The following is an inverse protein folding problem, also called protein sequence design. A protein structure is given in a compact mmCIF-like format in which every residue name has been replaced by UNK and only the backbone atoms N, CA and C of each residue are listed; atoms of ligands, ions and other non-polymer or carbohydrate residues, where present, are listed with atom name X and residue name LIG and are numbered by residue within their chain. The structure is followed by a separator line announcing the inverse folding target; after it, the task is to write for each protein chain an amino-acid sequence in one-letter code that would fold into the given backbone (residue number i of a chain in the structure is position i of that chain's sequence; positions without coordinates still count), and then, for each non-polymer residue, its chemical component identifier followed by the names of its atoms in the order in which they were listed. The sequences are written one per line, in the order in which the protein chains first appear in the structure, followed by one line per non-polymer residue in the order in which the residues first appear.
data_IF_917225390471
#
_entry.id   IF_917225390471
#
_cell.length_a   1.000
_cell.length_b   1.000
_cell.length_c   1.000
_cell.angle_alpha   90.00
_cell.angle_beta   90.00
_cell.angle_gamma   90.00
#
_symmetry.space_group_name_H-M   'P 1'
#
loop_
_entity.id
_entity.type
_entity.pdbx_description
1 polymer ?
#
# COMPACT_ATOMS: atom_id res chain seq x y z
N UNK A 1 -8.99 -17.61 9.98
CA UNK A 1 -9.90 -16.59 10.94
C UNK A 1 -9.30 -16.43 12.05
N UNK A 2 -9.39 -15.44 12.78
CA UNK A 2 -8.83 -15.47 14.49
C UNK A 2 -10.43 -15.59 15.24
N UNK A 3 -9.48 -16.48 16.44
CA UNK A 3 -10.64 -16.96 17.36
C UNK A 3 -9.90 -16.70 18.42
N UNK A 4 -10.68 -15.84 19.13
CA UNK A 4 -10.01 -15.29 20.43
C UNK A 4 -9.69 -16.39 21.33
N UNK A 5 -8.50 -16.29 22.60
CA UNK A 5 -8.07 -17.01 23.11
C UNK A 5 -8.78 -17.02 24.37
N UNK A 6 -9.53 -15.68 24.49
CA UNK A 6 -10.27 -15.79 25.78
C UNK A 6 -11.56 -15.06 25.77
N UNK A 7 -12.78 -15.79 26.02
CA UNK A 7 -13.89 -14.61 25.79
C UNK A 7 -14.50 -13.40 26.23
N UNK A 8 -13.19 -12.62 26.84
CA UNK A 8 -13.46 -11.28 27.12
C UNK A 8 -12.61 -10.60 25.60
N UNK A 9 -11.80 -11.00 24.98
CA UNK A 9 -11.30 -10.37 23.98
C UNK A 9 -12.06 -10.22 22.56
N UNK A 10 -12.26 -9.52 22.16
CA UNK A 10 -12.71 -9.24 21.09
C UNK A 10 -11.38 -9.19 19.66
N UNK A 11 -11.02 -8.04 20.62
CA UNK A 11 -10.02 -7.78 19.34
C UNK A 11 -8.60 -7.14 20.07
N UNK A 12 -7.28 -7.16 19.48
CA UNK A 12 -5.90 -6.45 20.31
C UNK A 12 -5.06 -5.69 18.73
N UNK A 13 -4.58 -4.98 19.22
CA UNK A 13 -3.61 -3.92 18.65
C UNK A 13 -2.20 -4.99 18.26
N UNK A 14 -1.60 -4.99 17.14
CA UNK A 14 -0.28 -5.91 16.82
C UNK A 14 0.34 -5.40 16.20
N UNK A 15 0.54 -3.76 16.22
CA UNK A 15 1.44 -2.87 15.95
C UNK A 15 0.65 -1.67 15.68
N UNK A 16 1.17 -0.59 15.68
CA UNK A 16 1.25 1.02 15.43
C UNK A 16 1.96 1.22 14.61
N UNK A 17 1.72 2.03 13.63
CA UNK A 17 2.85 2.88 12.93
C UNK A 17 3.59 3.85 13.92
N UNK A 18 4.52 4.41 13.44
CA UNK A 18 5.41 5.01 14.53
C UNK A 18 4.58 6.77 14.19
N UNK A 19 4.26 7.38 14.24
CA UNK A 19 3.85 8.60 14.53
C UNK A 19 4.70 9.01 15.65
N UNK A 20 6.20 9.73 14.97
CA UNK A 20 7.16 10.19 15.49
C UNK A 20 6.65 11.57 15.93
N UNK A 21 6.60 11.86 17.82
CA UNK A 21 6.14 13.07 18.55
C UNK A 21 4.42 13.38 18.07
N UNK A 22 3.62 14.20 18.98
CA UNK A 22 2.37 14.41 18.48
C UNK A 22 2.39 15.32 18.07
N UNK A 23 3.17 15.75 17.54
CA UNK A 23 2.91 16.78 16.67
C UNK A 23 3.51 16.49 14.71
N UNK A 24 3.21 15.20 14.95
CA UNK A 24 3.49 14.83 13.34
C UNK A 24 2.22 14.52 12.79
N UNK A 25 1.58 15.52 12.26
CA UNK A 25 0.29 15.63 11.14
C UNK A 25 -0.12 14.20 10.30
N UNK A 26 0.87 13.32 10.14
CA UNK A 26 0.81 11.81 9.44
C UNK A 26 -0.11 11.55 10.14
N UNK A 27 -1.21 10.80 9.42
CA UNK A 27 -2.40 9.90 10.02
C UNK A 27 -2.00 8.93 10.13
N UNK A 28 -2.14 8.12 11.88
CA UNK A 28 -2.35 6.95 12.17
C UNK A 28 -2.45 5.76 11.74
N UNK A 29 -1.74 5.05 11.31
CA UNK A 29 -2.32 3.60 11.21
C UNK A 29 -2.04 2.36 12.29
N UNK A 30 -2.65 1.23 12.46
CA UNK A 30 -2.65 0.42 13.09
C UNK A 30 -3.11 -0.73 12.24
N UNK A 31 -1.97 -1.94 12.76
CA UNK A 31 -2.80 -3.22 12.19
C UNK A 31 -3.47 -4.03 13.72
N UNK A 32 -4.75 -4.43 13.68
CA UNK A 32 -5.22 -5.12 14.53
C UNK A 32 -5.69 -7.00 14.20
N UNK A 33 -5.95 -7.32 15.30
CA UNK A 33 -6.55 -8.54 15.50
C UNK A 33 -7.52 -8.25 15.84
N UNK A 34 -8.65 -8.93 14.88
CA UNK A 34 -10.32 -8.77 15.43
C UNK A 34 -11.16 -10.19 15.24
N UNK A 35 -12.03 -10.66 15.76
CA UNK A 35 -12.39 -11.85 16.13
C UNK A 35 -13.63 -12.30 14.61
N UNK A 36 -13.42 -13.20 14.31
CA UNK A 36 -14.03 -13.25 13.29
C UNK A 36 -13.76 -12.69 11.90
N UNK A 37 -12.74 -11.55 11.73
CA UNK A 37 -12.11 -10.84 10.63
C UNK A 37 -10.82 -12.09 9.96
N UNK A 38 -10.04 -11.93 8.85
CA UNK A 38 -8.90 -11.93 8.95
C UNK A 38 -7.64 -11.05 9.55
N UNK A 39 -6.26 -12.38 9.60
CA UNK A 39 -5.15 -11.91 10.13
C UNK A 39 -5.07 -10.44 9.68
N UNK A 40 -4.25 -9.45 9.94
CA UNK A 40 -3.52 -8.35 9.93
C UNK A 40 -4.40 -7.04 9.62
N UNK A 41 -5.41 -6.70 9.93
CA UNK A 41 -6.42 -5.75 9.38
C UNK A 41 -5.78 -4.70 9.93
N UNK A 42 -5.56 -3.67 8.96
CA UNK A 42 -4.95 -2.10 8.91
C UNK A 42 -6.34 -1.53 9.02
N UNK A 43 -6.24 -0.55 10.07
CA UNK A 43 -7.32 0.42 10.60
C UNK A 43 -6.25 1.75 10.53
N UNK A 44 -7.04 3.15 10.09
CA UNK A 44 -6.75 4.16 9.90
C UNK A 44 -7.82 5.08 9.60
N UNK A 45 -7.65 6.04 9.86
CA UNK A 45 -8.02 7.54 9.98
C UNK A 45 -9.06 7.53 8.32
N UNK A 46 -10.08 7.69 8.13
CA UNK A 46 -10.47 7.97 6.49
C UNK A 46 -10.90 8.93 6.05
N UNK A 47 -11.27 9.54 4.58
CA UNK A 47 -11.82 11.05 4.55
C UNK A 47 -13.49 10.98 5.25
N UNK A 48 -13.65 12.03 5.45
CA UNK A 48 -15.44 12.30 5.84
C UNK A 48 -16.56 12.56 4.62
N UNK A 49 -17.02 11.65 4.02
CA UNK A 49 -17.93 11.37 2.84
C UNK A 49 -19.18 11.77 2.96
N UNK A 50 -20.02 12.49 2.37
CA UNK A 50 -21.53 12.45 2.57
C UNK A 50 -22.06 11.36 1.91
N UNK A 51 -23.40 11.03 2.25
CA UNK A 51 -24.03 9.87 1.55
C UNK A 51 -23.96 9.06 0.18
N UNK A 52 -23.67 10.48 -0.77
CA UNK A 52 -23.43 9.84 -2.04
C UNK A 52 -21.94 9.43 -2.28
N UNK A 53 -21.02 9.05 -1.25
CA UNK A 53 -19.79 9.05 -1.35
C UNK A 53 -18.69 10.22 -1.59
N UNK A 54 -18.86 11.50 -1.70
CA UNK A 54 -17.91 12.60 -2.09
C UNK A 54 -17.59 13.17 -0.81
N UNK A 55 -16.03 13.45 -1.52
CA UNK A 55 -15.16 13.85 0.03
C UNK A 55 -15.42 15.14 0.50
N UNK A 56 -15.75 15.35 2.05
CA UNK A 56 -16.40 16.68 2.47
C UNK A 56 -15.29 17.68 2.76
N UNK A 57 -14.92 18.88 2.49
CA UNK A 57 -14.30 19.99 3.00
C UNK A 57 -14.17 21.01 4.11
N UNK A 58 -14.21 20.60 4.97
CA UNK A 58 -14.38 22.35 5.57
C UNK A 58 -13.25 23.41 5.08
N UNK A 59 -13.07 24.53 5.20
CA UNK A 59 -12.22 25.25 4.82
C UNK A 59 -11.69 25.24 3.66
N UNK A 60 -11.73 24.30 2.88
CA UNK A 60 -11.37 23.98 1.20
C UNK A 60 -10.40 22.83 2.39
N UNK A 61 -10.13 22.29 3.11
CA UNK A 61 -9.32 21.28 4.04
C UNK A 61 -10.04 20.22 3.65
N UNK A 62 -9.31 18.72 3.50
CA UNK A 62 -10.20 17.30 3.61
C UNK A 62 -10.41 17.48 5.05
N UNK A 63 -12.09 16.96 5.16
CA UNK A 63 -12.06 16.40 6.51
C UNK A 63 -11.59 14.99 6.66
N UNK A 64 -11.52 14.79 8.25
CA UNK A 64 -11.14 13.51 9.00
C UNK A 64 -12.38 12.59 9.10
N UNK A 65 -12.65 11.68 8.66
CA UNK A 65 -13.43 10.84 8.87
C UNK A 65 -13.21 9.57 10.10
N UNK A 66 -14.32 8.82 10.38
CA UNK A 66 -13.47 7.62 11.89
C UNK A 66 -12.66 7.06 11.22
N UNK A 67 -12.09 6.48 12.09
CA UNK A 67 -11.04 5.16 12.41
C UNK A 67 -11.84 4.33 11.96
N UNK A 68 -11.62 3.49 10.64
CA UNK A 68 -11.79 2.13 9.91
C UNK A 68 -10.76 1.27 9.22
N UNK A 69 -11.82 -0.06 9.03
CA UNK A 69 -10.83 -0.89 8.52
C UNK A 69 -10.40 -0.26 6.59
N UNK A 70 -9.03 -0.11 6.31
CA UNK A 70 -8.49 0.30 5.34
C UNK A 70 -8.26 -0.95 4.07
N UNK A 71 -8.58 -2.16 5.42
CA UNK A 71 -7.81 -3.14 4.32
C UNK A 71 -6.94 -4.55 5.08
N UNK A 72 -6.36 -4.93 4.49
CA UNK A 72 -5.51 -6.53 5.15
C UNK A 72 -4.35 -6.53 4.46
N UNK A 73 -3.55 -6.59 5.96
CA UNK A 73 -1.95 -6.37 5.44
C UNK A 73 -1.72 -8.05 5.10
N UNK A 74 -2.10 -8.73 5.18
CA UNK A 74 -1.44 -10.21 4.53
C UNK A 74 -2.52 -10.58 3.07
N UNK A 75 -1.64 -10.69 2.26
CA UNK A 75 -2.09 -11.27 1.00
C UNK A 75 -2.88 -12.57 0.98
N UNK A 76 -4.30 -12.51 0.66
CA UNK A 76 -5.50 -13.46 0.72
C UNK A 76 -4.65 -14.84 -0.37
N UNK A 77 -4.22 -14.67 -1.16
CA UNK A 77 -3.79 -15.33 -2.04
C UNK A 77 -2.53 -15.27 -2.72
N UNK A 78 -1.81 -16.53 -3.18
CA UNK A 78 -0.38 -16.34 -3.63
C UNK A 78 -0.17 -17.33 -4.28
N UNK A 79 0.65 -16.77 -5.35
CA UNK A 79 0.55 -17.70 -7.18
C UNK A 79 2.53 -17.94 -7.06
N UNK A 80 2.56 -19.27 -7.25
CA UNK A 80 3.78 -19.51 -7.78
C UNK A 80 3.57 -20.93 -9.02
N UNK A 81 4.17 -20.06 -10.14
CA UNK A 81 4.57 -20.94 -11.41
C UNK A 81 5.89 -21.07 -12.14
N UNK A 82 6.45 -22.65 -11.54
CA UNK A 82 7.53 -22.66 -12.10
C UNK A 82 7.50 -23.79 -13.28
N UNK A 83 8.27 -23.37 -14.37
CA UNK A 83 8.56 -23.99 -15.42
C UNK A 83 10.02 -24.63 -15.40
N UNK A 84 10.85 -25.34 -16.54
CA UNK A 84 11.48 -26.06 -17.68
C UNK A 84 11.30 -26.70 -18.13
N UNK A 85 12.58 -25.83 -19.42
CA UNK A 85 12.26 -26.59 -20.87
C UNK A 85 13.53 -27.11 -21.33
N UNK A 86 13.95 -28.22 -21.59
CA UNK A 86 14.95 -28.59 -22.21
C UNK A 86 14.89 -29.20 -23.30
N UNK A 87 16.10 -28.41 -24.29
CA UNK A 87 16.03 -29.17 -25.90
C UNK A 87 17.88 -28.93 -26.45
N UNK A 88 17.79 -29.96 -27.26
CA UNK A 88 19.44 -29.63 -27.65
C UNK A 88 20.55 -29.52 -26.57
N UNK A 89 20.69 -30.38 -25.44
CA UNK A 89 21.58 -29.22 -24.60
C UNK A 89 21.23 -28.56 -23.53
N UNK A 90 20.05 -27.54 -24.24
CA UNK A 90 19.45 -25.79 -23.99
C UNK A 90 18.41 -26.09 -22.74
N UNK A 91 18.68 -26.00 -21.61
CA UNK A 91 17.54 -25.75 -20.19
C UNK A 91 17.96 -24.14 -20.15
N UNK A 92 15.90 -23.96 -19.94
CA UNK A 92 15.58 -22.66 -20.01
C UNK A 92 14.44 -23.01 -18.23
N UNK A 93 15.18 -22.34 -17.36
CA UNK A 93 13.75 -22.38 -16.03
C UNK A 93 14.17 -20.87 -15.54
N UNK A 94 12.65 -20.95 -14.96
CA UNK A 94 12.07 -19.59 -14.76
C UNK A 94 10.90 -20.18 -13.66
N UNK A 95 11.21 -19.31 -12.37
CA UNK A 95 9.64 -19.10 -11.10
C UNK A 95 9.39 -17.64 -11.51
N UNK A 96 7.69 -17.76 -11.53
CA UNK A 96 7.08 -16.08 -11.57
C UNK A 96 6.34 -16.72 -9.51
N UNK A 97 6.38 -15.99 -9.09
CA UNK A 97 5.84 -15.56 -7.76
C UNK A 97 5.18 -14.09 -7.93
N UNK A 98 3.77 -14.35 -7.75
CA UNK A 98 2.93 -13.31 -7.32
C UNK A 98 1.90 -13.72 -6.35
N UNK A 99 1.67 -12.73 -5.12
CA UNK A 99 0.82 -12.24 -3.86
C UNK A 99 -0.44 -11.10 -4.61
N UNK A 100 -1.43 -11.10 -3.98
CA UNK A 100 -2.80 -10.42 -4.60
C UNK A 100 -3.37 -10.41 -3.56
N UNK A 101 -3.94 -8.91 -3.48
CA UNK A 101 -5.13 -8.32 -2.71
C UNK A 101 -4.50 -8.19 -0.97
N UNK A 102 -3.73 -7.89 -0.70
CA UNK A 102 -2.79 -7.14 -0.20
C UNK A 102 -2.74 -6.13 0.08
N UNK A 103 -2.77 -5.08 1.02
CA UNK A 103 -2.58 -3.24 1.27
C UNK A 103 -1.49 -3.35 2.39
N UNK A 104 -0.81 -1.86 2.42
CA UNK A 104 -0.03 -1.62 2.70
C UNK A 104 -0.50 -0.32 3.17
N UNK A 105 0.41 0.06 4.29
CA UNK A 105 0.52 1.95 4.55
C UNK A 105 1.95 2.30 4.34
N UNK A 106 2.13 2.96 3.96
CA UNK A 106 3.43 3.52 3.44
C UNK A 106 3.61 5.39 4.71
N UNK A 107 4.20 5.42 5.47
CA UNK A 107 4.65 6.31 6.46
C UNK A 107 5.24 7.56 5.36
N UNK A 108 6.51 6.79 4.61
CA UNK A 108 7.29 7.06 4.00
C UNK A 108 6.58 8.44 2.91
N UNK A 109 5.76 7.94 2.65
CA UNK A 109 4.67 8.67 1.29
C UNK A 109 4.36 9.79 2.21
N UNK A 110 3.49 9.37 3.63
CA UNK A 110 2.91 10.30 4.01
C UNK A 110 3.55 11.32 4.63
N UNK A 111 4.70 11.05 5.14
CA UNK A 111 5.68 12.22 5.48
C UNK A 111 6.66 12.87 4.45
N UNK A 112 6.58 12.10 2.80
CA UNK A 112 7.09 13.20 1.48
C UNK A 112 5.86 14.00 1.45
N UNK A 113 4.40 13.87 1.34
CA UNK A 113 3.41 14.48 1.08
C UNK A 113 3.38 15.52 2.09
N UNK A 114 3.03 15.12 3.52
CA UNK A 114 3.48 16.24 4.30
C UNK A 114 4.33 17.79 4.09
N UNK A 115 5.90 16.95 4.05
CA UNK A 115 6.58 17.81 3.24
C UNK A 115 6.89 18.19 2.13
N UNK A 116 6.31 18.02 1.18
CA UNK A 116 6.01 18.14 0.02
C UNK A 116 7.08 17.91 -1.09
N UNK A 117 7.64 16.66 -0.45
CA UNK A 117 8.78 16.11 -0.95
C UNK A 117 8.24 15.17 -2.68
N UNK A 118 6.76 15.00 -1.85
CA UNK A 118 6.22 13.84 -2.77
C UNK A 118 6.24 14.44 -4.56
N UNK A 119 5.79 13.29 -5.71
CA UNK A 119 5.84 14.38 -6.79
C UNK A 119 4.36 14.47 -7.14
N UNK A 120 3.77 13.83 -6.19
CA UNK A 120 2.19 14.07 -6.34
C UNK A 120 1.75 15.70 -5.48
N UNK A 121 2.69 16.14 -5.00
CA UNK A 121 2.65 17.74 -4.10
C UNK A 121 3.08 19.11 -5.24
N UNK A 122 3.43 18.47 -6.60
CA UNK A 122 3.73 19.53 -7.66
C UNK A 122 2.59 20.35 -7.74
N UNK A 123 1.30 19.60 -7.75
CA UNK A 123 0.28 20.73 -8.54
C UNK A 123 0.06 21.79 -7.50
N UNK A 124 -0.76 22.62 -8.08
CA UNK A 124 -0.80 24.16 -7.28
C UNK A 124 -0.45 24.67 -6.31
N UNK A 125 0.94 24.26 -6.28
CA UNK A 125 2.24 24.87 -5.55
C UNK A 125 2.42 26.64 -5.48
N UNK A 126 1.88 27.55 -6.62
CA UNK A 126 1.84 28.60 -6.83
C UNK A 126 0.89 29.16 -6.79
N UNK A 127 -0.25 28.47 -7.78
CA UNK A 127 -1.91 28.84 -8.40
C UNK A 127 -2.77 28.58 -6.61
N UNK A 128 -2.26 27.59 -6.07
CA UNK A 128 -3.46 27.09 -5.07
C UNK A 128 -3.80 25.73 -5.50
N UNK A 129 -4.80 25.05 -4.35
CA UNK A 129 -5.50 24.29 -4.82
C UNK A 129 -6.82 24.45 -4.12
N UNK A 130 -7.99 23.63 -5.36
CA UNK A 130 -9.50 23.94 -4.91
C UNK A 130 -9.98 22.37 -5.23
N UNK A 131 -9.70 21.85 -4.60
CA UNK A 131 -10.15 20.37 -3.97
C UNK A 131 -11.69 19.78 -4.65
N UNK A 132 -11.23 19.05 -5.33
CA UNK A 132 -12.70 18.29 -5.49
C UNK A 132 -13.73 17.44 -4.91
N UNK A 133 -15.05 17.89 -4.36
CA UNK A 133 -15.36 17.51 -3.62
C UNK A 133 -16.81 18.27 -3.02
N UNK A 134 -17.49 17.89 -2.00
CA UNK A 134 -18.62 19.30 -1.05
C UNK A 134 -18.13 19.91 0.11
N UNK A 135 -18.77 20.66 -0.02
CA UNK A 135 -18.61 21.81 1.62
C UNK A 135 -18.63 20.61 2.88
N UNK A 136 -18.88 21.15 3.98
CA UNK A 136 -19.01 20.79 5.22
C UNK A 136 -20.79 20.26 5.49
N UNK A 137 -21.39 21.01 4.45
CA UNK A 137 -22.97 20.68 4.08
C UNK A 137 -23.44 19.63 3.11
N UNK A 138 -22.48 18.71 2.98
CA UNK A 138 -22.29 17.80 2.26
C UNK A 138 -22.95 18.02 1.19
N UNK A 139 -23.53 19.04 0.09
CA UNK A 139 -24.01 19.00 -1.44
C UNK A 139 -23.69 20.15 -1.67
N UNK A 140 -22.51 21.14 -1.46
CA UNK A 140 -22.51 22.25 -2.12
C UNK A 140 -21.25 22.02 -2.39
N UNK A 141 -20.83 21.96 -3.66
CA UNK A 141 -19.44 22.02 -4.34
C UNK A 141 -18.39 22.56 -4.02
N UNK A 142 -17.40 22.06 -3.32
CA UNK A 142 -15.99 22.87 -2.61
C UNK A 142 -15.69 23.98 -4.20
N UNK A 143 -15.18 25.07 -3.80
CA UNK A 143 -15.06 26.33 -4.41
C UNK A 143 -13.62 26.94 -3.40
N UNK A 144 -13.41 26.78 -2.19
CA UNK A 144 -12.45 27.15 -1.53
C UNK A 144 -11.24 27.16 -1.96
N UNK A 145 -10.36 27.84 -2.52
CA UNK A 145 -8.71 27.71 -2.56
C UNK A 145 -7.76 27.89 -1.03
N UNK A 146 -7.23 27.03 -1.23
CA UNK A 146 -6.50 27.14 -0.22
C UNK A 146 -4.87 26.87 -0.56
N UNK A 147 -3.43 27.22 0.08
CA UNK A 147 -2.01 26.95 -0.28
C UNK A 147 -1.85 25.83 -0.54
N UNK A 148 -0.86 25.20 -1.68
CA UNK A 148 -0.87 23.56 -1.27
C UNK A 148 -0.10 22.98 -0.08
N UNK A 149 0.90 23.71 0.69
CA UNK A 149 1.50 23.54 1.81
C UNK A 149 -0.05 23.31 2.88
N UNK A 150 -1.02 23.82 2.73
CA UNK A 150 -1.71 23.83 4.06
C UNK A 150 -2.74 22.47 3.50
N UNK A 151 -3.40 22.32 2.03
CA UNK A 151 -3.27 21.23 1.42
C UNK A 151 -3.20 19.92 2.18
N UNK A 152 -1.78 19.49 1.52
CA UNK A 152 -0.87 18.61 1.70
C UNK A 152 -0.60 17.92 2.79
N UNK A 153 -0.43 19.17 3.97
CA UNK A 153 -0.31 19.13 5.73
C UNK A 153 -1.61 18.51 5.70
N UNK A 154 -2.28 18.82 5.91
CA UNK A 154 -3.93 18.00 5.80
C UNK A 154 -4.31 16.95 5.58
N UNK A 155 -3.98 16.69 4.48
CA UNK A 155 -3.75 15.28 3.34
C UNK A 155 -3.22 14.24 4.54
N UNK A 156 -1.85 14.79 4.81
CA UNK A 156 -1.04 13.69 5.27
C UNK A 156 -1.40 12.93 6.60
N UNK A 157 -2.78 13.95 7.02
CA UNK A 157 -3.21 13.30 8.42
C UNK A 157 -4.44 12.73 8.69
N UNK A 158 -4.18 12.00 6.63
CA UNK A 158 -5.29 11.20 6.66
C UNK A 158 -4.62 9.82 6.26
N UNK A 159 -5.08 8.43 6.71
CA UNK A 159 -4.31 6.67 6.46
C UNK A 159 -4.92 6.81 5.21
N UNK A 160 -5.75 7.06 5.21
CA UNK A 160 -6.64 6.41 3.80
C UNK A 160 -5.92 6.44 2.23
N UNK A 161 -5.09 7.87 2.41
CA UNK A 161 -4.74 8.45 1.24
C UNK A 161 -3.19 7.67 1.07
N UNK A 162 -2.83 7.55 2.32
CA UNK A 162 -1.56 6.22 1.83
C UNK A 162 -1.07 4.97 2.13
N UNK A 163 -2.50 4.48 1.60
CA UNK A 163 -2.76 2.64 1.47
C UNK A 163 -2.75 2.83 0.39
N UNK A 164 -2.04 1.91 0.09
CA UNK A 164 -1.39 1.15 -1.25
C UNK A 164 -1.90 -0.66 -1.48
N UNK A 165 -2.16 -0.59 -2.70
CA UNK A 165 -2.39 -1.92 -3.11
C UNK A 165 -1.39 -2.42 -2.97
N UNK A 166 -0.51 -3.81 -2.54
CA UNK A 166 0.65 -4.54 -2.56
C UNK A 166 0.95 -5.85 -2.81
N UNK A 167 0.06 -6.00 -3.81
CA UNK A 167 -0.43 -6.84 -4.63
C UNK A 167 1.35 -6.90 -5.90
N UNK A 168 1.65 -8.24 -6.06
CA UNK A 168 2.77 -8.06 -7.43
C UNK A 168 3.13 -9.64 -7.88
N UNK A 169 3.27 -9.44 -9.30
CA UNK A 169 4.03 -10.17 -9.91
C UNK A 169 5.35 -10.15 -9.98
N UNK A 170 6.03 -11.02 -9.90
CA UNK A 170 7.84 -10.73 -10.44
C UNK A 170 7.92 -11.94 -10.61
N UNK A 171 9.27 -11.75 -11.66
CA UNK A 171 10.16 -13.15 -12.09
C UNK A 171 10.96 -13.27 -10.73
N UNK A 172 11.09 -14.33 -9.58
CA UNK A 172 11.94 -14.34 -9.03
C UNK A 172 13.55 -15.44 -9.50
N UNK A 173 13.29 -16.40 -10.49
CA UNK A 173 14.62 -16.70 -10.77
C UNK A 173 14.00 -16.86 -12.45
N UNK A 174 15.63 -16.63 -13.36
CA UNK A 174 15.56 -16.99 -14.49
C UNK A 174 17.12 -17.79 -14.41
N UNK A 175 16.93 -18.97 -15.18
CA UNK A 175 18.23 -19.85 -15.34
C UNK A 175 18.55 -20.12 -16.96
N UNK A 176 19.26 -19.93 -17.45
CA UNK A 176 19.96 -20.47 -18.78
C UNK A 176 21.00 -21.58 -18.67
N UNK A 177 20.67 -22.45 -19.14
CA UNK A 177 22.28 -23.74 -19.41
C UNK A 177 22.43 -24.23 -20.19
N UNK A 178 23.43 -24.77 -20.97
CA UNK A 178 23.87 -25.04 -21.85
C UNK A 178 24.72 -26.46 -21.70
N UNK A 179 24.23 -27.77 -21.94
CA UNK A 179 25.23 -28.72 -21.35
C UNK A 179 25.92 -28.98 -22.77
N UNK A 180 27.13 -29.00 -22.15
CA UNK A 180 28.27 -29.23 -23.53
C UNK A 180 28.28 -30.43 -24.28
N UNK A 181 28.57 -31.12 -25.16
CA UNK A 181 28.75 -32.72 -25.62
C UNK A 181 29.90 -32.82 -24.97
N UNK A 182 29.99 -34.33 -24.39
CA UNK A 182 31.42 -34.91 -24.14
C UNK A 182 32.44 -34.79 -25.21
N UNK A 183 32.34 -34.72 -26.62
CA UNK A 183 33.35 -34.78 -27.43
C UNK A 183 34.00 -33.22 -27.44
N UNK A 184 33.15 -31.70 -27.06
CA UNK A 184 33.92 -30.69 -26.91
C UNK A 184 34.92 -30.78 -25.71
N UNK A 185 34.35 -31.16 -24.47
CA UNK A 185 34.52 -31.23 -23.06
C UNK A 185 36.03 -31.74 -23.02
N UNK A 186 36.08 -33.14 -23.77
CA UNK A 186 37.03 -33.80 -23.59
C UNK A 186 38.65 -33.54 -24.36
N UNK A 187 38.19 -32.51 -25.72
CA UNK A 187 38.88 -31.51 -26.52
C UNK A 187 39.63 -30.62 -26.10
N UNK A 188 39.29 -29.68 -24.61
CA UNK A 188 39.55 -28.95 -23.64
C UNK A 188 40.69 -29.62 -22.53
N UNK A 189 40.39 -30.81 -22.15
CA UNK A 189 41.29 -31.91 -21.86
C UNK A 189 40.74 -31.62 -20.00
N UNK A 190 39.05 -31.32 -19.96
CA UNK A 190 38.64 -31.51 -18.92
C UNK A 190 37.92 -33.25 -18.51
N UNK A 191 37.44 -33.70 -18.20
CA UNK A 191 36.85 -35.05 -17.74
C UNK A 191 35.44 -34.49 -17.09
N UNK A 192 34.83 -34.85 -17.92
CA UNK A 192 33.16 -35.01 -17.27
C UNK A 192 32.85 -36.43 -16.45
#
# INVERSE_FOLDING_TARGET
LFRSITDDVTEFELAKSRTGHDSDNCGPAWIYQQVGQPYGIIRGVTFKRNDKGEIMYENGLPMKGEIEKLGESVHPYTLGFSNSFECHGFTLSFLLDGKFGGKMYSQTNAHMIMFGRHADTLPGREEGIIAQGVKEDGVTPNDVKVTAMKYYMALSGITENCIYDASFIKLRELSFGYNFPTKWIRKIGLSA
#
